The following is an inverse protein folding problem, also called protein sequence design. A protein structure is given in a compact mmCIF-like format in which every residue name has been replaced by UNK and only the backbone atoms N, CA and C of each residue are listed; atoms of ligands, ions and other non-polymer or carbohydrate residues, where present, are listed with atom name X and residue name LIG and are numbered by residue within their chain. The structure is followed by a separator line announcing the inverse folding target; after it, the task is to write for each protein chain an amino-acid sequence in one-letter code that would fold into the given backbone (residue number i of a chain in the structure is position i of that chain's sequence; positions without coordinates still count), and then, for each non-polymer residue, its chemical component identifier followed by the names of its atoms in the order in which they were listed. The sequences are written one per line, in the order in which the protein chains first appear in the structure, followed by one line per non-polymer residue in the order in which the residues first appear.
data_IF_152066503497
#
_entry.id   IF_152066503497
#
_cell.length_a   1.000
_cell.length_b   1.000
_cell.length_c   1.000
_cell.angle_alpha   90.00
_cell.angle_beta   90.00
_cell.angle_gamma   90.00
#
_symmetry.space_group_name_H-M   'P 1'
#
loop_
_entity.id
_entity.type
_entity.pdbx_description
1 polymer ?
#
# COMPACT_ATOMS: atom_id res chain seq x y z
N UNK A 1 -49.54 -36.23 29.49
CA UNK A 1 -49.51 -35.24 28.43
C UNK A 1 -48.14 -34.77 27.97
N UNK A 2 -47.78 -35.50 26.96
CA UNK A 2 -46.03 -35.89 26.36
C UNK A 2 -45.39 -34.72 26.08
N UNK A 3 -44.02 -34.39 26.29
CA UNK A 3 -43.05 -33.56 26.13
C UNK A 3 -42.61 -33.18 25.17
N UNK A 4 -43.78 -33.07 23.69
CA UNK A 4 -43.44 -32.69 22.17
C UNK A 4 -42.90 -31.42 21.79
N UNK A 5 -42.72 -30.87 22.85
CA UNK A 5 -41.86 -29.51 22.50
C UNK A 5 -40.52 -29.02 22.49
N UNK A 6 -39.89 -29.87 23.59
CA UNK A 6 -38.39 -30.05 23.52
C UNK A 6 -37.61 -30.18 22.18
N UNK A 7 -38.19 -31.40 21.28
CA UNK A 7 -37.26 -32.01 20.49
C UNK A 7 -37.28 -30.73 19.62
N UNK A 8 -38.62 -30.58 18.99
CA UNK A 8 -39.23 -29.71 18.45
C UNK A 8 -38.17 -28.04 18.43
N UNK A 9 -37.85 -27.30 19.78
CA UNK A 9 -37.40 -26.43 20.34
C UNK A 9 -35.97 -26.75 19.57
N UNK A 10 -35.59 -28.16 19.92
CA UNK A 10 -33.98 -28.42 19.94
C UNK A 10 -33.62 -27.97 18.35
N UNK A 11 -34.72 -28.68 17.48
CA UNK A 11 -34.68 -28.63 16.03
C UNK A 11 -34.55 -27.39 15.31
N UNK A 12 -35.55 -26.52 15.62
CA UNK A 12 -35.30 -24.83 15.03
C UNK A 12 -34.46 -24.53 15.86
N UNK A 13 -33.36 -24.59 17.24
CA UNK A 13 -32.47 -24.18 17.05
C UNK A 13 -31.00 -24.66 16.59
N UNK A 14 -30.59 -25.70 16.77
CA UNK A 14 -29.94 -26.42 15.53
C UNK A 14 -29.95 -25.73 14.23
N UNK A 15 -31.22 -25.36 13.63
CA UNK A 15 -31.31 -25.07 12.34
C UNK A 15 -31.08 -23.38 12.22
N UNK A 16 -31.08 -23.12 13.03
CA UNK A 16 -30.70 -21.35 13.26
C UNK A 16 -29.19 -21.11 13.32
N UNK A 17 -29.17 -22.11 14.06
CA UNK A 17 -27.58 -22.27 14.34
C UNK A 17 -26.26 -22.54 13.30
N UNK A 18 -26.98 -23.78 12.41
CA UNK A 18 -26.53 -24.16 11.51
C UNK A 18 -26.61 -22.97 10.06
N UNK A 19 -27.78 -22.41 9.83
CA UNK A 19 -27.92 -21.01 9.26
C UNK A 19 -26.97 -20.32 9.43
N UNK A 20 -26.62 -19.66 11.14
CA UNK A 20 -26.05 -18.56 11.28
C UNK A 20 -24.38 -19.06 10.92
N UNK A 21 -23.99 -20.48 11.15
CA UNK A 21 -22.51 -20.88 10.89
C UNK A 21 -22.60 -20.91 9.38
N UNK A 22 -23.22 -21.25 8.85
CA UNK A 22 -23.35 -21.27 6.92
C UNK A 22 -22.79 -19.81 6.69
N UNK A 23 -23.95 -18.57 6.94
CA UNK A 23 -24.10 -17.36 6.88
C UNK A 23 -22.20 -16.93 7.44
N UNK A 24 -21.83 -17.05 8.37
CA UNK A 24 -20.86 -17.07 8.90
C UNK A 24 -19.45 -17.65 8.21
N UNK A 25 -19.64 -18.67 7.74
CA UNK A 25 -18.62 -19.75 6.39
C UNK A 25 -18.73 -18.88 5.08
N UNK A 26 -20.20 -18.42 4.70
CA UNK A 26 -20.41 -18.13 3.10
C UNK A 26 -20.10 -16.69 3.13
N UNK A 27 -20.25 -15.98 4.38
CA UNK A 27 -20.34 -14.19 3.97
C UNK A 27 -19.04 -13.69 3.97
N UNK A 28 -17.81 -14.22 4.16
CA UNK A 28 -15.99 -14.18 4.26
C UNK A 28 -16.21 -14.23 3.18
N UNK A 29 -16.46 -15.66 2.32
CA UNK A 29 -16.25 -15.77 0.82
C UNK A 29 -17.24 -14.95 -0.34
N UNK A 30 -17.72 -14.79 -0.03
CA UNK A 30 -19.15 -13.93 -1.01
C UNK A 30 -19.04 -12.37 -0.89
N UNK A 31 -18.55 -12.06 -0.02
CA UNK A 31 -18.39 -10.71 0.37
C UNK A 31 -16.76 -10.37 0.41
N UNK A 32 -15.77 -10.65 -0.11
CA UNK A 32 -14.50 -10.33 0.04
C UNK A 32 -13.90 -8.92 0.43
N UNK A 33 -15.26 -7.94 0.43
CA UNK A 33 -15.08 -6.88 0.57
C UNK A 33 -15.72 -5.99 2.34
N UNK A 34 -15.50 -7.02 3.31
CA UNK A 34 -16.04 -6.46 4.79
C UNK A 34 -15.43 -5.67 5.11
N UNK A 35 -15.70 -4.57 5.31
CA UNK A 35 -14.95 -3.24 6.43
C UNK A 35 -14.17 -3.85 6.94
N UNK A 36 -13.36 -3.96 6.81
CA UNK A 36 -12.18 -4.53 7.88
C UNK A 36 -11.75 -2.98 8.81
N UNK A 37 -11.91 -3.80 10.19
CA UNK A 37 -11.25 -2.82 11.18
C UNK A 37 -10.45 -2.00 11.01
N UNK A 38 -10.01 -0.57 11.19
CA UNK A 38 -9.48 0.58 11.26
C UNK A 38 -7.69 -0.44 11.84
N UNK A 39 -6.59 -0.53 10.98
CA UNK A 39 -5.80 -1.04 11.25
C UNK A 39 -5.17 -0.12 12.76
N UNK A 40 -4.83 -1.20 13.61
CA UNK A 40 -4.45 -0.55 14.95
C UNK A 40 -2.92 -0.60 14.81
N UNK A 41 -2.34 -1.20 13.91
CA UNK A 41 -0.92 -1.55 14.05
C UNK A 41 -0.18 -1.19 12.64
N UNK A 42 1.45 -0.78 12.52
CA UNK A 42 1.49 -1.27 11.45
C UNK A 42 1.59 -1.45 10.37
N UNK A 43 2.03 -2.96 10.77
CA UNK A 43 1.92 -3.83 9.92
C UNK A 43 0.39 -4.73 9.28
N UNK A 44 -0.52 -4.15 10.53
CA UNK A 44 -1.77 -4.28 9.91
C UNK A 44 -2.31 -2.99 8.92
N UNK A 45 -1.78 -2.20 8.75
CA UNK A 45 -1.60 -1.45 7.51
C UNK A 45 -1.15 -1.48 6.24
N UNK A 46 0.13 -2.38 6.44
CA UNK A 46 1.05 -2.98 5.43
C UNK A 46 -0.09 -4.01 4.91
N UNK A 47 -0.84 -4.64 5.25
CA UNK A 47 -1.42 -5.99 4.85
C UNK A 47 -2.89 -5.27 4.19
N UNK A 48 -3.08 -4.52 5.25
CA UNK A 48 -4.50 -3.61 3.96
C UNK A 48 -4.33 -3.39 2.64
N UNK A 49 -2.86 -2.44 2.63
CA UNK A 49 -2.39 -1.64 1.41
C UNK A 49 -2.51 -2.87 0.08
N UNK A 50 -1.58 -4.20 0.82
CA UNK A 50 -1.59 -5.41 -0.45
C UNK A 50 -3.05 -6.05 -0.25
N UNK A 51 -3.89 -6.19 0.35
CA UNK A 51 -4.77 -6.64 0.08
C UNK A 51 -5.64 -6.24 -0.10
N UNK A 52 -6.16 -4.93 -0.22
CA UNK A 52 -6.75 -3.50 -1.55
C UNK A 52 -6.30 -3.39 -2.63
N UNK A 53 -4.59 -4.10 -2.72
CA UNK A 53 -4.41 -3.83 -3.84
C UNK A 53 -4.50 -4.80 -4.67
N UNK A 54 -4.80 -6.40 -4.39
CA UNK A 54 -5.41 -7.55 -4.90
C UNK A 54 -6.71 -7.52 -5.08
N UNK A 55 -6.99 -7.23 -4.01
CA UNK A 55 -8.58 -7.13 -4.56
C UNK A 55 -9.96 -5.82 -4.84
N UNK A 56 -9.05 -5.31 -5.12
CA UNK A 56 -9.32 -4.32 -5.95
C UNK A 56 -8.64 -4.25 -7.85
N UNK A 57 -9.85 -3.75 -8.87
CA UNK A 57 -9.25 -3.73 -9.74
C UNK A 57 -8.20 -3.03 -10.40
N UNK A 58 -7.32 -3.87 -11.36
CA UNK A 58 -5.79 -3.15 -11.57
C UNK A 58 -5.87 -2.23 -12.50
N UNK A 59 -5.41 -1.03 -11.88
CA UNK A 59 -5.19 0.42 -11.89
C UNK A 59 -4.05 0.71 -13.11
N UNK A 60 -4.04 1.45 -13.67
CA UNK A 60 -2.62 1.72 -15.24
C UNK A 60 -1.48 2.19 -14.06
N UNK A 61 -1.44 3.12 -13.17
CA UNK A 61 -0.12 3.55 -12.62
C UNK A 61 -0.69 3.12 -11.19
N UNK A 62 0.90 2.88 -10.64
CA UNK A 62 0.74 2.20 -9.12
C UNK A 62 1.86 2.47 -8.57
N UNK A 63 1.53 3.50 -7.34
CA UNK A 63 2.48 4.25 -6.67
C UNK A 63 3.25 3.18 -5.47
N UNK A 64 4.58 3.24 -5.65
CA UNK A 64 4.99 2.24 -4.64
C UNK A 64 6.18 2.38 -3.64
N UNK A 65 6.21 2.67 -2.30
CA UNK A 65 6.77 3.75 -1.60
C UNK A 65 6.80 3.39 -0.43
N UNK A 66 7.11 4.27 1.04
CA UNK A 66 7.50 4.35 2.15
C UNK A 66 6.41 4.83 2.67
N UNK A 67 6.39 5.07 4.54
CA UNK A 67 5.72 6.22 4.68
C UNK A 67 5.52 7.78 4.31
N UNK A 68 6.86 7.63 3.46
CA UNK A 68 6.51 9.62 2.75
C UNK A 68 5.72 8.90 1.79
N UNK A 69 5.55 8.23 0.67
CA UNK A 69 4.62 7.70 -0.36
C UNK A 69 3.06 7.08 0.26
N UNK A 70 3.09 6.64 1.55
CA UNK A 70 2.05 6.55 1.93
C UNK A 70 0.89 7.72 2.44
N UNK A 71 1.54 8.66 2.58
CA UNK A 71 0.76 10.04 3.26
C UNK A 71 0.40 10.55 2.02
N UNK A 72 0.41 10.39 0.31
CA UNK A 72 0.15 10.43 -1.01
C UNK A 72 -1.18 10.08 -0.82
N UNK A 73 -2.19 10.51 -0.64
CA UNK A 73 -3.59 9.92 -0.93
C UNK A 73 -3.59 10.07 -2.44
N UNK A 74 -4.51 8.77 -2.72
CA UNK A 74 -5.07 8.77 -4.14
C UNK A 74 -5.68 9.64 -4.71
N UNK A 75 -6.78 10.73 -3.68
CA UNK A 75 -7.96 11.48 -4.03
C UNK A 75 -6.96 13.17 -4.49
N UNK A 76 -5.55 13.04 -4.33
CA UNK A 76 -5.15 14.31 -4.88
C UNK A 76 -4.44 14.48 -6.21
N UNK A 77 -4.70 12.71 -6.73
CA UNK A 77 -4.60 12.56 -8.42
C UNK A 77 -5.61 13.04 -8.93
N UNK A 78 -5.45 14.36 -9.28
CA UNK A 78 -7.02 14.31 -10.60
C UNK A 78 -6.88 13.58 -11.67
N UNK A 79 -7.79 12.80 -12.60
CA UNK A 79 -7.99 12.27 -13.35
C UNK A 79 -7.25 10.96 -13.85
N UNK A 80 -6.44 11.15 -13.14
CA UNK A 80 -5.85 9.78 -12.93
C UNK A 80 -6.15 8.08 -12.36
N UNK A 81 -5.89 7.29 -12.81
CA UNK A 81 -6.29 5.98 -12.04
C UNK A 81 -5.06 5.84 -11.65
N UNK A 82 -4.84 6.02 -10.26
CA UNK A 82 -3.59 5.65 -9.41
C UNK A 82 -3.80 4.92 -8.51
N UNK A 83 -3.23 3.74 -8.07
CA UNK A 83 -3.15 3.34 -6.87
C UNK A 83 -1.69 3.55 -6.25
N UNK A 84 -2.05 3.70 -4.65
CA UNK A 84 -1.33 4.08 -3.88
C UNK A 84 -0.89 2.73 -3.15
N UNK A 85 0.40 1.77 -3.13
CA UNK A 85 0.60 0.57 -2.78
C UNK A 85 1.95 0.96 -1.77
N UNK A 86 1.90 1.80 -1.77
CA UNK A 86 3.42 2.05 -0.67
C UNK A 86 2.45 1.75 0.64
N UNK A 87 3.85 1.26 1.25
CA UNK A 87 4.20 0.82 2.67
C UNK A 87 4.32 1.65 3.80
N UNK A 88 3.46 2.09 4.79
CA UNK A 88 4.32 2.89 5.92
C UNK A 88 4.74 1.94 6.95
N UNK A 89 6.07 2.86 7.15
CA UNK A 89 7.68 2.01 7.81
C UNK A 89 8.42 0.86 7.08
N UNK A 90 7.92 0.55 6.12
CA UNK A 90 8.33 -0.43 5.12
C UNK A 90 9.73 -0.26 4.31
N UNK A 91 10.18 -0.73 3.28
CA UNK A 91 10.67 -0.29 2.30
C UNK A 91 10.12 -0.50 1.20
N UNK A 92 10.18 0.65 0.20
CA UNK A 92 9.72 0.43 -1.70
C UNK A 92 10.14 -0.69 -1.89
N UNK A 93 11.01 -1.59 -1.82
CA UNK A 93 11.78 -2.47 -2.50
C UNK A 93 11.06 -3.83 -2.16
N UNK A 94 10.11 -4.02 -0.68
CA UNK A 94 9.30 -4.70 -0.31
C UNK A 94 7.95 -4.73 -1.37
N UNK A 95 7.37 -3.59 -1.47
CA UNK A 95 6.21 -3.51 -2.07
C UNK A 95 6.23 -3.90 -3.59
N UNK A 96 7.77 -3.69 -4.44
CA UNK A 96 7.70 -3.09 -5.92
C UNK A 96 8.36 -5.31 -6.02
N UNK A 97 8.94 -5.59 -5.22
CA UNK A 97 9.37 -7.45 -5.12
C UNK A 97 7.38 -8.39 -4.70
N UNK A 98 6.75 -7.40 -4.04
CA UNK A 98 5.15 -8.24 -4.33
C UNK A 98 4.52 -7.91 -5.45
N UNK A 99 4.74 -7.13 -6.06
CA UNK A 99 4.00 -6.78 -7.56
C UNK A 99 4.66 -7.37 -8.45
N UNK A 100 6.31 -7.39 -8.93
CA UNK A 100 6.51 -8.62 -9.43
C UNK A 100 6.41 -9.75 -9.48
N UNK A 101 6.49 -10.40 -8.10
CA UNK A 101 5.98 -11.96 -8.05
C UNK A 101 4.77 -11.89 -8.43
N UNK A 102 3.64 -10.97 -8.47
CA UNK A 102 2.76 -11.52 -8.08
C UNK A 102 2.39 -12.11 -9.97
N UNK A 103 0.86 -12.81 -9.95
CA UNK A 103 0.44 -13.11 -11.08
C UNK A 103 -0.07 -12.06 -12.19
N UNK A 104 -0.10 -12.05 -13.06
CA UNK A 104 -0.68 -10.90 -14.08
C UNK A 104 -2.20 -10.94 -13.78
N UNK A 105 -3.37 -9.74 -14.26
CA UNK A 105 -2.30 -8.92 -15.10
C UNK A 105 -1.61 -7.68 -13.60
N UNK A 106 -0.02 -7.12 -14.56
CA UNK A 106 0.59 -6.26 -14.07
C UNK A 106 0.39 -5.00 -14.34
N UNK A 107 0.73 -3.57 -13.71
CA UNK A 107 -0.04 -2.37 -14.38
C UNK A 107 0.98 -2.02 -15.12
N UNK A 108 1.16 -1.48 -16.00
CA UNK A 108 1.23 -0.18 -17.13
C UNK A 108 2.35 0.59 -16.80
N UNK A 109 2.34 1.33 -15.32
CA UNK A 109 3.42 1.97 -14.59
C UNK A 109 3.53 1.68 -13.44
N UNK A 110 4.48 1.78 -12.73
CA UNK A 110 4.90 1.56 -11.32
C UNK A 110 5.83 2.95 -11.57
N UNK A 111 5.53 4.11 -9.88
CA UNK A 111 6.72 5.08 -9.71
C UNK A 111 6.86 4.44 -8.34
N UNK A 112 8.30 4.58 -8.19
CA UNK A 112 9.15 3.68 -7.09
C UNK A 112 9.78 5.07 -6.40
N UNK A 113 9.51 5.36 -4.94
CA UNK A 113 9.76 6.43 -4.11
C UNK A 113 11.43 5.61 -3.79
N UNK A 114 12.26 6.44 -4.52
CA UNK A 114 13.62 6.33 -4.20
C UNK A 114 14.54 7.29 -2.98
N UNK A 115 13.83 7.31 -2.08
CA UNK A 115 13.79 8.31 -0.76
C UNK A 115 14.73 7.34 0.49
N UNK A 116 13.58 6.14 0.59
CA UNK A 116 13.62 5.06 1.79
C UNK A 116 14.99 4.17 1.24
N UNK A 117 16.12 4.18 1.49
CA UNK A 117 16.68 2.62 0.65
C UNK A 117 17.42 1.91 2.21
N UNK A 118 17.51 2.46 3.48
CA UNK A 118 17.48 1.97 4.46
C UNK A 118 17.45 0.61 4.79
N UNK A 119 16.27 0.33 3.88
CA UNK A 119 15.31 -0.94 4.55
C UNK A 119 15.89 -1.59 3.58
N UNK A 120 15.98 -3.38 3.79
CA UNK A 120 15.94 -4.96 3.26
C UNK A 120 14.48 -4.67 2.48
N UNK A 121 14.56 -5.48 1.73
CA UNK A 121 12.77 -6.55 1.59
C UNK A 121 12.56 -7.39 2.85
N UNK A 122 11.58 -6.90 3.16
CA UNK A 122 10.60 -7.44 4.32
C UNK A 122 10.24 -8.82 3.78
N UNK A 123 10.85 -9.87 3.90
CA UNK A 123 10.95 -11.42 3.54
C UNK A 123 9.71 -11.77 4.19
N UNK A 124 9.11 -11.61 5.85
CA UNK A 124 7.78 -12.12 5.88
C UNK A 124 6.92 -11.27 5.36
N UNK A 125 6.40 -10.18 4.96
CA UNK A 125 5.53 -9.39 4.16
C UNK A 125 5.33 -10.31 2.64
N UNK A 126 6.27 -9.90 2.09
CA UNK A 126 6.81 -10.76 0.90
C UNK A 126 6.17 -11.95 0.41
N UNK A 127 6.62 -12.98 1.18
CA UNK A 127 6.45 -14.55 1.22
C UNK A 127 4.72 -14.58 1.25
N UNK A 128 3.95 -13.79 2.26
CA UNK A 128 2.82 -13.70 2.28
C UNK A 128 1.81 -13.14 1.27
N UNK A 129 2.52 -12.69 0.22
CA UNK A 129 1.63 -11.91 -0.74
C UNK A 129 2.39 -12.16 -2.20
N UNK A 130 3.34 -12.67 -2.18
CA UNK A 130 4.17 -13.37 -3.34
C UNK A 130 3.15 -14.35 -4.49
N UNK A 131 2.21 -14.99 -4.18
CA UNK A 131 1.84 -15.74 -5.39
C UNK A 131 0.29 -15.66 -4.42
N UNK A 132 -0.10 -14.32 -4.23
CA UNK A 132 -1.32 -13.37 -3.82
C UNK A 132 -1.93 -13.20 -5.04
N UNK A 133 -3.51 -13.54 -5.32
CA UNK A 133 -3.88 -13.39 -7.41
C UNK A 133 -4.59 -12.27 -6.89
N UNK A 134 -4.22 -11.22 -8.12
CA UNK A 134 -5.28 -10.58 -8.19
C UNK A 134 -6.46 -11.62 -8.40
N UNK A 135 -7.79 -11.19 -8.18
CA UNK A 135 -8.79 -11.58 -7.80
C UNK A 135 -9.04 -11.55 -9.54
N UNK A 136 -9.80 -12.81 -10.22
CA UNK A 136 -9.86 -12.71 -11.64
C UNK A 136 -11.15 -12.22 -11.79
N UNK A 137 -11.70 -11.20 -13.31
CA UNK A 137 -12.68 -10.65 -13.73
C UNK A 137 -14.17 -11.55 -13.45
N UNK A 138 -14.25 -12.50 -12.94
CA UNK A 138 -15.27 -13.26 -13.35
C UNK A 138 -16.63 -12.94 -12.13
N UNK A 139 -16.38 -11.48 -11.27
CA UNK A 139 -17.29 -11.30 -10.45
C UNK A 139 -17.64 -9.59 -10.38
N UNK A 140 -17.18 -8.78 -12.05
CA UNK A 140 -16.90 -7.63 -12.46
C UNK A 140 -17.91 -6.94 -11.24
N UNK A 141 -19.31 -7.33 -11.89
CA UNK A 141 -20.71 -6.22 -11.59
C UNK A 141 -20.65 -6.25 -10.07
N UNK A 142 -20.26 -7.63 -9.46
CA UNK A 142 -20.59 -7.41 -7.46
C UNK A 142 -19.10 -6.61 -7.17
N UNK A 143 -18.11 -6.72 -7.38
CA UNK A 143 -16.75 -5.60 -7.46
C UNK A 143 -16.96 -4.41 -7.89
N UNK A 144 -17.54 -3.80 -9.15
CA UNK A 144 -17.82 -2.73 -9.15
C UNK A 144 -18.65 -2.26 -8.31
N UNK A 145 -20.13 -2.47 -7.73
CA UNK A 145 -20.45 -2.76 -6.69
C UNK A 145 -19.71 -1.93 -5.37
N UNK A 146 -18.62 -3.13 -4.63
CA UNK A 146 -18.07 -3.38 -3.76
C UNK A 146 -16.96 -1.91 -3.56
N UNK A 147 -16.56 -1.61 -5.03
CA UNK A 147 -15.62 -0.83 -5.44
C UNK A 147 -16.33 0.45 -5.42
N UNK A 148 -17.52 0.75 -5.62
CA UNK A 148 -18.38 1.86 -5.53
C UNK A 148 -18.75 2.00 -4.15
N UNK A 149 -18.73 0.64 -3.00
CA UNK A 149 -19.29 1.25 -2.26
C UNK A 149 -17.93 1.59 -1.33
N UNK A 150 -16.91 0.68 -1.47
CA UNK A 150 -15.49 1.11 -1.05
C UNK A 150 -15.40 2.67 -1.25
N UNK A 151 -15.11 3.14 -2.70
CA UNK A 151 -15.43 4.51 -2.86
C UNK A 151 -16.23 5.59 -2.24
N UNK A 152 -17.40 4.73 -1.92
CA UNK A 152 -18.56 5.68 -1.23
C UNK A 152 -18.05 6.06 0.04
N UNK A 153 -17.67 5.26 1.02
CA UNK A 153 -17.34 5.24 1.91
C UNK A 153 -15.44 6.52 1.99
N UNK A 154 -14.84 5.81 0.91
CA UNK A 154 -13.60 6.80 1.17
C UNK A 154 -14.00 8.33 0.71
N UNK A 155 -15.10 8.66 -0.20
CA UNK A 155 -15.79 9.67 -1.01
C UNK A 155 -16.27 10.19 0.40
N UNK A 156 -16.57 9.88 1.58
CA UNK A 156 -17.17 10.70 2.87
C UNK A 156 -16.15 11.33 3.31
N UNK A 157 -14.96 10.85 3.00
CA UNK A 157 -13.42 11.76 3.58
C UNK A 157 -12.67 12.40 2.55
N UNK A 158 -13.61 11.99 0.92
CA UNK A 158 -12.51 12.70 0.26
C UNK A 158 -12.95 14.69 -0.12
N UNK A 159 -12.17 15.09 0.01
CA UNK A 159 -11.92 16.65 -0.20
C UNK A 159 -13.15 17.20 -1.71
N UNK A 160 -13.62 17.75 -1.42
CA UNK A 160 -14.46 18.74 -2.66
C UNK A 160 -13.50 18.81 -3.41
N UNK A 161 -13.71 19.17 -4.58
CA UNK A 161 -12.86 19.24 -6.14
C UNK A 161 -12.44 20.64 -5.44
N UNK A 162 -13.19 22.05 -5.31
CA UNK A 162 -12.85 23.23 -5.11
C UNK A 162 -12.03 22.84 -3.86
N UNK A 163 -11.81 22.52 -2.80
CA UNK A 163 -10.99 22.03 -1.04
C UNK A 163 -10.04 21.46 -1.71
N UNK A 164 -9.71 20.80 -2.88
CA UNK A 164 -8.32 20.25 -3.53
C UNK A 164 -7.52 21.15 -3.65
N UNK A 165 -8.30 22.01 -5.24
CA UNK A 165 -7.87 23.23 -5.49
C UNK A 165 -7.46 24.27 -4.42
N UNK A 166 -8.10 24.51 -3.67
CA UNK A 166 -7.87 25.35 -2.42
C UNK A 166 -6.44 24.89 -2.22
N UNK A 167 -6.44 23.81 -1.88
CA UNK A 167 -5.39 22.77 -1.02
C UNK A 167 -3.76 23.11 -2.13
N UNK A 168 -4.13 22.71 -3.42
CA UNK A 168 -3.23 22.85 -4.20
C UNK A 168 -2.52 24.64 -4.04
N UNK A 169 -3.25 25.05 -4.17
CA UNK A 169 -2.84 26.74 -4.86
C UNK A 169 -2.96 27.32 -3.70
N UNK A 170 -3.07 26.40 -2.04
CA UNK A 170 -2.45 27.11 -0.85
C UNK A 170 -1.30 27.15 -0.54
N UNK A 171 -1.02 28.31 0.10
CA UNK A 171 0.71 27.66 0.68
C UNK A 171 0.60 26.90 1.38
N UNK A 172 1.94 26.32 1.77
CA UNK A 172 2.62 24.93 2.25
C UNK A 172 2.45 25.43 3.87
N UNK A 173 1.21 24.78 4.45
CA UNK A 173 1.39 25.17 5.59
C UNK A 173 2.03 24.33 6.99
N UNK A 174 3.25 25.37 7.23
CA UNK A 174 4.34 24.55 8.14
C UNK A 174 3.59 24.62 9.65
N UNK A 175 3.02 23.18 9.90
CA UNK A 175 2.88 23.17 11.11
C UNK A 175 3.76 22.94 12.51
N UNK A 176 3.84 22.89 13.48
CA UNK A 176 5.18 23.10 14.57
C UNK A 176 5.73 22.19 14.44
N UNK A 177 7.08 21.92 13.44
CA UNK A 177 7.62 19.85 13.23
C UNK A 177 9.01 20.73 13.43
N UNK A 178 9.57 21.91 14.18
CA UNK A 178 10.90 21.86 14.45
C UNK A 178 11.79 20.56 15.12
N UNK A 179 10.93 20.37 16.45
CA UNK A 179 11.09 19.21 16.75
C UNK A 179 11.33 18.05 16.72
N UNK A 180 10.64 17.77 15.42
CA UNK A 180 10.45 16.57 14.72
C UNK A 180 11.95 16.68 13.40
N UNK A 181 11.73 17.58 12.79
CA UNK A 181 12.52 18.01 11.53
C UNK A 181 14.11 17.91 12.01
N UNK A 182 14.26 18.38 13.80
CA UNK A 182 15.88 18.46 14.44
C UNK A 182 16.34 17.33 14.69
N UNK A 183 14.79 16.23 15.15
CA UNK A 183 15.47 14.74 15.46
C UNK A 183 15.92 13.82 14.34
N UNK A 184 15.05 14.12 12.93
CA UNK A 184 15.43 13.72 11.77
C UNK A 184 16.89 14.04 11.14
N UNK A 185 17.23 15.15 11.41
CA UNK A 185 18.19 15.56 10.51
C UNK A 185 19.49 15.07 12.15
N UNK A 186 19.76 15.03 12.98
CA UNK A 186 20.15 14.47 13.95
C UNK A 186 20.24 12.69 13.90
N UNK A 187 19.14 12.17 13.62
CA UNK A 187 18.59 10.51 13.63
C UNK A 187 19.51 10.32 11.75
N UNK A 188 19.53 10.82 10.67
CA UNK A 188 20.12 10.99 9.14
C UNK A 188 21.67 11.31 9.40
N UNK A 189 22.11 12.30 9.95
CA UNK A 189 23.62 11.99 9.95
C UNK A 189 24.14 10.91 11.03
N UNK A 190 24.01 10.21 11.86
CA UNK A 190 24.54 9.22 12.55
C UNK A 190 25.12 8.18 11.31
N UNK A 191 26.47 8.15 11.63
CA UNK A 191 27.71 7.29 11.00
C UNK A 191 26.72 6.07 11.19
N UNK A 192 26.06 5.42 10.94
CA UNK A 192 25.36 3.55 10.70
C UNK A 192 24.54 3.51 9.63
N UNK A 193 24.45 4.67 8.49
CA UNK A 193 24.14 3.71 7.43
C UNK A 193 25.30 3.61 6.80
N UNK A 194 25.55 2.33 6.79
CA UNK A 194 26.34 1.59 5.55
C UNK A 194 26.05 1.90 4.06
N UNK A 195 27.41 2.55 3.89
CA UNK A 195 27.62 2.75 2.10
C UNK A 195 27.10 0.88 1.68
N UNK A 196 28.07 0.01 1.99
CA UNK A 196 28.00 -1.43 1.25
C UNK A 196 26.01 -2.22 1.24
N UNK A 197 25.54 -1.76 2.80
CA UNK A 197 24.29 -1.69 2.81
C UNK A 197 23.31 -0.82 1.81
N UNK A 198 23.64 0.34 1.74
CA UNK A 198 23.08 1.00 0.59
C UNK A 198 22.61 0.50 -0.79
N UNK A 199 24.33 0.77 -1.04
CA UNK A 199 24.60 0.04 -2.36
C UNK A 199 23.56 -1.51 -2.83
N UNK A 200 23.88 -2.40 -1.98
CA UNK A 200 23.31 -3.20 -2.01
C UNK A 200 21.88 -3.42 -2.56
N UNK A 201 21.58 -2.61 -1.65
CA UNK A 201 19.52 -2.20 -1.67
C UNK A 201 19.88 -1.47 -3.16
N UNK A 202 20.05 -0.60 -3.07
CA UNK A 202 19.95 0.47 -4.73
C UNK A 202 20.39 -1.12 -5.75
N UNK A 203 21.42 -1.43 -5.63
CA UNK A 203 21.38 -3.01 -6.93
C UNK A 203 20.13 -3.61 -6.62
N UNK A 204 19.95 -4.42 -5.41
CA UNK A 204 18.15 -4.66 -5.60
C UNK A 204 17.08 -4.41 -6.22
N UNK A 205 17.11 -2.84 -5.94
CA UNK A 205 16.00 -2.24 -6.24
C UNK A 205 16.20 -2.16 -8.09
N UNK A 206 18.02 -1.97 -8.68
CA UNK A 206 17.99 -2.41 -10.19
C UNK A 206 17.18 -3.57 -11.10
N UNK A 207 17.91 -4.34 -10.19
CA UNK A 207 17.41 -5.77 -10.38
C UNK A 207 15.90 -6.25 -10.50
N UNK A 208 15.39 -5.44 -9.71
CA UNK A 208 13.65 -5.37 -9.49
C UNK A 208 13.40 -5.06 -11.10
N UNK A 209 13.73 -3.48 -10.85
CA UNK A 209 13.27 -2.65 -12.05
C UNK A 209 13.62 -3.34 -13.64
N UNK A 210 14.39 -4.26 -13.52
CA UNK A 210 15.29 -4.20 -14.99
C UNK A 210 14.02 -5.55 -15.16
N UNK A 211 13.89 -6.40 -14.14
CA UNK A 211 13.12 -7.45 -14.15
C UNK A 211 11.45 -7.14 -14.70
N UNK A 212 10.48 -6.07 -14.20
CA UNK A 212 9.62 -5.46 -14.79
C UNK A 212 9.54 -4.81 -15.93
N UNK A 213 10.71 -4.30 -15.93
CA UNK A 213 10.86 -3.57 -17.35
C UNK A 213 10.87 -4.75 -18.78
N UNK A 214 11.79 -5.82 -18.26
CA UNK A 214 11.56 -6.96 -19.34
C UNK A 214 10.13 -7.49 -19.58
N UNK A 215 9.41 -7.24 -18.50
CA UNK A 215 8.26 -7.53 -18.26
C UNK A 215 7.13 -6.98 -19.16
N UNK A 216 7.20 -5.74 -19.64
CA UNK A 216 6.44 -4.68 -20.14
C UNK A 216 6.07 -3.72 -19.29
N UNK A 217 6.62 -3.68 -18.07
CA UNK A 217 5.89 -2.27 -17.12
C UNK A 217 7.18 -0.95 -17.47
N UNK A 218 6.43 -0.17 -17.51
CA UNK A 218 7.54 1.23 -17.31
C UNK A 218 7.21 1.56 -15.73
N UNK A 219 8.93 1.82 -15.28
CA UNK A 219 9.17 2.19 -14.13
C UNK A 219 9.83 3.41 -14.08
N UNK A 220 9.11 4.38 -13.36
CA UNK A 220 9.49 5.49 -12.70
C UNK A 220 10.03 5.95 -11.34
N UNK A 221 11.58 5.99 -10.86
CA UNK A 221 11.92 6.75 -10.04
C UNK A 221 11.45 8.06 -9.71
N UNK A 222 10.89 8.43 -8.27
CA UNK A 222 10.75 9.61 -7.98
C UNK A 222 11.50 9.18 -6.37
N UNK A 223 11.25 11.02 -6.17
CA UNK A 223 12.10 11.73 -5.05
C UNK A 223 10.71 12.23 -4.40
N UNK A 224 9.88 12.53 -3.09
CA UNK A 224 9.47 13.37 -2.66
C UNK A 224 10.58 14.64 -1.97
N UNK A 225 9.99 15.66 -2.23
CA UNK A 225 11.00 16.79 -1.64
C UNK A 225 11.18 16.74 0.10
N UNK A 226 12.14 16.75 0.27
CA UNK A 226 12.46 17.22 1.65
C UNK A 226 12.47 18.74 2.09
N UNK A 227 12.19 19.22 3.25
CA UNK A 227 13.24 20.29 3.52
C UNK A 227 14.45 20.48 3.54
N UNK A 228 15.05 21.66 3.28
CA UNK A 228 16.29 21.64 2.34
C UNK A 228 17.51 21.25 3.70
N UNK A 229 17.38 21.00 5.15
CA UNK A 229 18.05 21.17 5.99
C UNK A 229 18.27 19.48 5.90
N UNK A 230 17.29 18.36 6.16
CA UNK A 230 17.14 17.33 5.87
C UNK A 230 17.64 16.69 4.34
N UNK A 231 17.49 17.59 3.58
CA UNK A 231 17.77 16.99 1.93
C UNK A 231 19.48 16.98 1.69
N UNK A 232 20.09 17.95 2.55
CA UNK A 232 21.91 17.67 3.41
C UNK A 232 22.54 16.67 3.96
N UNK A 233 21.41 16.10 4.63
CA UNK A 233 21.57 15.35 5.71
C UNK A 233 23.03 14.19 4.96
N UNK A 234 23.61 13.25 5.72
CA UNK A 234 24.44 12.09 4.86
C UNK A 234 23.81 11.79 4.37
N UNK A 235 22.40 10.86 4.97
CA UNK A 235 21.50 9.86 4.81
C UNK A 235 21.18 9.84 3.32
N UNK A 236 20.75 11.59 2.87
CA UNK A 236 19.84 12.00 2.23
C UNK A 236 21.03 11.99 1.01
N UNK A 237 22.46 12.46 1.13
CA UNK A 237 23.22 12.37 0.10
C UNK A 237 23.74 11.47 -0.54
N UNK A 238 23.82 10.58 0.76
CA UNK A 238 24.61 9.03 0.28
C UNK A 238 23.41 8.22 -0.41
N UNK A 239 22.44 8.41 -0.60
CA UNK A 239 21.45 7.88 -1.14
C UNK A 239 21.37 8.00 -2.60
N UNK A 240 21.07 9.76 -2.57
CA UNK A 240 21.37 10.16 -4.14
C UNK A 240 22.55 9.65 -4.55
N UNK A 241 23.56 9.20 -4.20
CA UNK A 241 25.07 9.07 -4.78
C UNK A 241 24.87 7.79 -4.82
N UNK A 242 24.77 6.50 -4.20
CA UNK A 242 24.30 5.64 -4.77
C UNK A 242 23.21 5.11 -5.61
N UNK A 243 21.60 5.85 -5.72
CA UNK A 243 21.07 5.65 -7.04
C UNK A 243 21.82 6.36 -8.31
N UNK A 244 22.46 7.57 -8.05
CA UNK A 244 23.32 8.09 -9.01
C UNK A 244 23.87 7.12 -9.84
N UNK A 245 24.87 6.22 -8.73
CA UNK A 245 26.11 5.23 -9.73
C UNK A 245 25.09 3.71 -9.87
N UNK A 246 24.07 3.78 -9.52
CA UNK A 246 23.64 2.29 -10.69
C UNK A 246 22.67 2.78 -11.76
N UNK A 247 21.59 4.26 -11.63
CA UNK A 247 20.67 4.57 -12.73
C UNK A 247 21.13 5.42 -13.21
N UNK A 248 22.66 6.75 -13.06
CA UNK A 248 22.74 7.48 -13.76
C UNK A 248 23.99 7.03 -14.77
#
# INVERSE_FOLDING_TARGET
MGNTHAPIWFAKFGATCAVLLTFCWATPRLFPNLPQFPPLTTDQQQVVVFDRYFSLPALEVVLVGSSLSYRLKEEFFVGEQIRNAALPGASPLTGLAIIGAAPAPRPRIIAVEANILSRAIDNSLFQKFKNARRSDDGFRPLRTAAAYYQRALDDRLTLSDARKQSILNGPAITRNVERAVAATVVEWNKPYFDDAFLKKNTNALFSLVETLEAQGVRIFLYQLPYLAVVNETLYARMVRKALAQVFG
#
